data_IF_526424348182
#
_entry.id   IF_526424348182
#
_cell.length_a   1.000
_cell.length_b   1.000
_cell.length_c   1.000
_cell.angle_alpha   90.00
_cell.angle_beta   90.00
_cell.angle_gamma   90.00
#
_symmetry.space_group_name_H-M   'P 1'
#
loop_
_entity.id
_entity.type
_entity.pdbx_description
1 polymer ?
#
# COMPACT_ATOMS: atom_id res chain seq x y z
N UNK A 1 -29.29 12.31 -17.15
CA UNK A 1 -27.35 11.53 -17.12
C UNK A 1 -27.69 10.47 -15.43
N UNK A 2 -27.92 8.94 -15.45
CA UNK A 2 -27.63 8.12 -14.57
C UNK A 2 -26.01 8.91 -14.15
N UNK A 3 -25.97 9.53 -12.81
CA UNK A 3 -24.93 9.35 -12.25
C UNK A 3 -23.84 8.35 -11.82
N UNK A 4 -23.15 7.87 -12.66
CA UNK A 4 -21.93 6.61 -12.76
C UNK A 4 -21.66 6.70 -11.19
N UNK A 5 -22.27 5.46 -10.64
CA UNK A 5 -21.31 5.53 -9.50
C UNK A 5 -20.53 4.34 -9.74
N UNK A 6 -19.16 4.33 -9.44
CA UNK A 6 -18.05 3.03 -9.34
C UNK A 6 -18.65 1.85 -8.23
N UNK A 7 -18.62 0.40 -9.14
CA UNK A 7 -18.41 0.10 -8.64
C UNK A 7 -17.04 -1.30 -7.69
N UNK A 8 -17.59 -1.33 -6.54
CA UNK A 8 -15.87 -1.14 -5.07
C UNK A 8 -16.39 -2.63 -4.98
N UNK A 9 -15.29 -3.54 -5.16
CA UNK A 9 -15.13 -4.83 -4.79
C UNK A 9 -14.17 -4.83 -2.82
N UNK A 10 -14.88 -5.53 -2.48
CA UNK A 10 -14.23 -5.59 -1.14
C UNK A 10 -13.75 -6.95 -0.96
N UNK A 11 -12.13 -7.38 -1.34
CA UNK A 11 -11.97 -8.96 -0.18
C UNK A 11 -12.51 -9.17 1.32
N UNK A 12 -12.80 -9.92 2.53
CA UNK A 12 -13.71 -9.61 3.23
C UNK A 12 -12.64 -10.65 4.38
N UNK A 13 -11.39 -11.54 4.46
CA UNK A 13 -10.49 -11.91 5.33
C UNK A 13 -9.91 -10.94 4.89
N UNK A 14 -9.20 -10.52 6.17
CA UNK A 14 -7.97 -9.45 6.65
C UNK A 14 -8.39 -8.08 6.03
N UNK A 15 -9.35 -7.67 5.44
CA UNK A 15 -9.90 -6.79 4.68
C UNK A 15 -10.94 -6.08 6.03
N UNK A 16 -11.68 -7.10 6.23
CA UNK A 16 -12.99 -6.28 7.22
C UNK A 16 -13.25 -7.34 8.07
N UNK A 17 -13.37 -8.55 8.21
CA UNK A 17 -12.46 -9.52 9.28
C UNK A 17 -11.28 -9.91 10.17
N UNK A 18 -10.69 -9.49 10.98
CA UNK A 18 -9.65 -10.55 11.40
C UNK A 18 -9.02 -11.45 11.42
N UNK A 19 -8.62 -12.17 10.05
CA UNK A 19 -8.70 -13.81 9.95
C UNK A 19 -7.83 -14.18 10.80
N UNK A 20 -6.26 -13.56 10.09
CA UNK A 20 -5.32 -14.51 9.91
C UNK A 20 -4.67 -14.21 11.65
N UNK A 21 -4.85 -12.91 12.55
CA UNK A 21 -4.58 -12.67 13.83
C UNK A 21 -5.70 -13.55 14.94
N UNK A 22 -6.56 -13.65 14.39
CA UNK A 22 -7.90 -14.63 15.16
C UNK A 22 -7.60 -15.82 14.85
N UNK A 23 -7.19 -16.58 14.03
CA UNK A 23 -6.42 -17.91 13.79
C UNK A 23 -5.55 -17.68 14.47
N UNK A 24 -4.29 -17.41 14.73
CA UNK A 24 -3.38 -17.11 15.40
C UNK A 24 -3.36 -17.08 16.97
N UNK A 25 -4.29 -16.29 16.87
CA UNK A 25 -4.40 -16.82 18.89
C UNK A 25 -5.07 -17.85 19.27
N UNK A 26 -5.65 -18.44 18.52
CA UNK A 26 -6.76 -19.71 18.93
C UNK A 26 -5.56 -20.76 18.86
N UNK A 27 -4.14 -20.49 17.66
CA UNK A 27 -3.32 -21.55 17.62
C UNK A 27 -2.41 -21.57 18.18
N UNK A 28 -1.47 -20.38 19.14
CA UNK A 28 -1.38 -20.29 20.33
C UNK A 28 -1.97 -20.58 21.59
N UNK A 29 -3.42 -20.20 21.91
CA UNK A 29 -3.81 -21.00 22.72
C UNK A 29 -4.10 -22.39 22.70
N UNK A 30 -3.96 -22.90 21.70
CA UNK A 30 -4.01 -24.69 22.05
C UNK A 30 -2.73 -25.34 21.71
N UNK A 31 -1.44 -24.80 21.14
CA UNK A 31 -0.24 -25.29 21.37
C UNK A 31 0.65 -24.38 22.25
N UNK A 32 0.53 -23.26 23.01
CA UNK A 32 1.36 -22.62 23.91
C UNK A 32 2.69 -22.51 23.74
N UNK A 33 2.72 -21.57 22.22
CA UNK A 33 3.92 -21.45 21.78
C UNK A 33 4.49 -20.25 22.30
N UNK A 34 5.97 -20.18 22.67
CA UNK A 34 6.92 -19.08 23.55
C UNK A 34 8.04 -19.10 22.46
N UNK A 35 8.30 -17.53 21.86
CA UNK A 35 7.50 -16.44 21.91
C UNK A 35 5.62 -16.81 21.41
N UNK A 36 4.69 -16.37 21.42
CA UNK A 36 3.40 -16.58 20.65
C UNK A 36 3.65 -16.38 19.14
N UNK A 37 3.27 -17.01 18.46
CA UNK A 37 2.99 -16.78 16.40
C UNK A 37 2.30 -15.44 16.72
N UNK A 38 2.56 -14.84 15.80
CA UNK A 38 2.16 -13.40 15.43
C UNK A 38 1.94 -12.90 13.38
N UNK A 39 1.31 -12.10 13.45
CA UNK A 39 1.23 -12.19 11.53
C UNK A 39 2.21 -11.75 11.45
N UNK A 40 3.30 -11.18 12.35
CA UNK A 40 4.36 -10.74 11.07
C UNK A 40 5.62 -11.88 10.91
N UNK A 41 5.14 -13.42 11.23
CA UNK A 41 5.59 -14.57 11.20
C UNK A 41 5.17 -15.07 9.88
N UNK A 42 4.11 -14.77 9.58
CA UNK A 42 3.39 -15.05 7.73
C UNK A 42 4.56 -13.84 6.85
N UNK A 43 4.73 -15.18 6.29
CA UNK A 43 6.10 -14.54 4.98
C UNK A 43 5.25 -14.73 3.79
N UNK A 44 4.44 -15.88 3.44
CA UNK A 44 3.64 -16.37 2.40
C UNK A 44 2.28 -16.94 2.58
N UNK A 45 1.77 -17.22 1.79
CA UNK A 45 0.19 -18.31 1.85
C UNK A 45 1.31 -19.67 1.63
N UNK A 46 0.70 -20.52 2.43
CA UNK A 46 1.08 -22.15 2.38
C UNK A 46 3.18 -21.85 2.40
N UNK A 47 3.96 -21.83 3.69
CA UNK A 47 4.48 -21.48 4.17
C UNK A 47 5.68 -23.50 4.42
N UNK A 48 5.24 -23.86 3.50
CA UNK A 48 4.97 -25.54 3.74
C UNK A 48 6.29 -26.03 5.08
N UNK A 49 5.74 -26.38 6.18
CA UNK A 49 6.24 -26.88 7.23
C UNK A 49 6.64 -26.02 8.72
N UNK A 50 6.14 -24.49 8.03
CA UNK A 50 6.57 -23.92 9.25
C UNK A 50 5.25 -23.72 10.33
N UNK A 51 5.13 -23.90 11.84
CA UNK A 51 4.25 -23.80 12.64
C UNK A 51 3.14 -22.70 12.16
N UNK A 52 2.90 -21.79 11.93
CA UNK A 52 2.28 -20.19 11.48
C UNK A 52 1.33 -20.75 10.10
N UNK A 53 1.70 -22.32 9.72
CA UNK A 53 0.75 -22.58 8.57
C UNK A 53 -0.34 -23.29 9.10
N UNK A 54 -0.41 -24.15 9.84
CA UNK A 54 -1.46 -24.33 11.16
C UNK A 54 -2.66 -24.02 10.89
N UNK A 55 -2.75 -22.36 11.42
CA UNK A 55 -3.67 -21.45 10.95
C UNK A 55 -4.65 -21.58 10.11
N UNK A 56 -4.10 -22.11 8.84
CA UNK A 56 -5.34 -22.53 7.45
C UNK A 56 -6.21 -23.52 8.09
N UNK A 57 -6.17 -24.66 8.60
CA UNK A 57 -6.99 -25.31 9.36
C UNK A 57 -8.12 -24.71 9.69
N UNK A 58 -8.18 -23.53 10.53
CA UNK A 58 -9.48 -22.56 10.87
C UNK A 58 -10.52 -22.34 9.77
N UNK A 59 -9.67 -21.96 8.04
CA UNK A 59 -10.53 -21.33 7.93
C UNK A 59 -11.56 -22.06 6.70
N UNK A 60 -11.36 -23.63 7.42
CA UNK A 60 -12.19 -24.57 6.45
C UNK A 60 -13.79 -24.79 7.11
N UNK A 61 -13.76 -23.84 8.62
CA UNK A 61 -14.58 -24.04 9.83
C UNK A 61 -15.42 -23.12 9.72
N UNK A 62 -16.58 -23.36 9.31
CA UNK A 62 -18.04 -22.37 9.59
C UNK A 62 -18.14 -21.97 10.82
N UNK A 63 -17.89 -22.17 11.75
CA UNK A 63 -18.52 -21.57 13.27
C UNK A 63 -16.88 -20.39 13.50
N UNK A 64 -15.56 -21.00 12.49
CA UNK A 64 -14.62 -20.10 12.85
C UNK A 64 -15.16 -18.59 12.13
N UNK A 65 -15.63 -19.16 10.75
CA UNK A 65 -15.47 -17.92 10.18
C UNK A 65 -17.32 -17.04 10.78
N UNK A 66 -17.93 -18.05 11.51
CA UNK A 66 -19.05 -17.39 12.10
C UNK A 66 -18.54 -16.05 13.45
N UNK A 67 -17.68 -16.60 13.64
CA UNK A 67 -16.89 -16.08 15.24
C UNK A 67 -15.70 -14.85 14.77
N UNK A 68 -15.19 -14.95 13.35
CA UNK A 68 -14.30 -14.01 13.04
C UNK A 68 -14.29 -12.54 14.17
N UNK A 69 -13.74 -11.94 14.69
CA UNK A 69 -14.04 -10.26 14.88
C UNK A 69 -14.18 -9.63 13.61
N UNK A 70 -14.70 -8.22 13.68
CA UNK A 70 -14.33 -7.38 13.15
C UNK A 70 -13.16 -6.89 13.04
N UNK A 71 -12.35 -6.03 12.08
CA UNK A 71 -11.40 -5.14 12.40
C UNK A 71 -11.72 -3.66 12.88
N UNK A 72 -10.78 -3.40 13.38
CA UNK A 72 -11.10 -2.19 14.18
C UNK A 72 -11.56 -1.19 12.99
N UNK A 73 -12.92 -0.21 12.81
CA UNK A 73 -13.57 0.66 11.67
C UNK A 73 -13.78 0.29 10.55
N UNK A 74 -13.61 -1.21 10.49
CA UNK A 74 -14.46 -1.95 9.30
C UNK A 74 -15.64 -1.50 9.32
N UNK A 75 -16.58 -1.53 9.93
CA UNK A 75 -18.08 -1.02 9.78
C UNK A 75 -18.43 0.41 9.08
N UNK A 76 -17.41 1.48 9.95
CA UNK A 76 -17.67 2.49 9.54
C UNK A 76 -17.01 2.63 7.89
N UNK A 77 -15.99 2.11 7.61
CA UNK A 77 -15.17 2.11 6.16
C UNK A 77 -16.31 1.86 5.21
N UNK A 78 -17.18 0.56 5.60
CA UNK A 78 -17.58 -0.02 4.32
C UNK A 78 -19.03 0.89 4.38
N UNK A 79 -19.27 2.00 5.92
CA UNK A 79 -20.76 2.70 5.65
C UNK A 79 -20.29 4.10 4.68
N UNK A 80 -19.44 4.92 4.78
CA UNK A 80 -18.78 5.72 4.06
C UNK A 80 -18.44 5.22 2.48
N UNK A 81 -17.93 3.80 2.74
CA UNK A 81 -17.56 3.78 1.24
C UNK A 81 -19.44 3.41 0.33
N UNK A 82 -20.33 3.27 0.87
CA UNK A 82 -21.20 2.93 0.36
C UNK A 82 -21.62 4.08 0.25
N UNK A 83 -21.78 5.50 0.75
CA UNK A 83 -22.42 6.70 0.16
C UNK A 83 -21.92 7.12 -0.97
N UNK A 84 -20.73 6.46 -1.30
CA UNK A 84 -19.95 7.39 -3.12
C UNK A 84 -19.43 6.33 -3.90
N UNK A 85 -19.94 5.08 -3.83
CA UNK A 85 -19.66 3.65 -4.07
C UNK A 85 -21.08 2.66 -4.42
N UNK A 86 -20.89 1.70 -5.43
CA UNK A 86 -21.72 0.74 -5.18
C UNK A 86 -20.87 -0.43 -4.86
N UNK A 87 -20.88 -1.12 -3.85
CA UNK A 87 -20.24 -2.08 -2.33
C UNK A 87 -20.49 -3.24 -3.07
N UNK A 88 -19.55 -3.90 -3.37
CA UNK A 88 -19.66 -5.69 -3.25
C UNK A 88 -18.91 -6.16 -2.64
N UNK A 89 -19.28 -7.44 -2.15
CA UNK A 89 -18.00 -8.04 -1.30
C UNK A 89 -17.40 -9.54 -1.85
N UNK A 90 -16.64 -9.40 -2.26
CA UNK A 90 -15.84 -10.48 -3.26
C UNK A 90 -14.69 -11.66 -2.70
N UNK A 91 -15.55 -12.39 -1.84
CA UNK A 91 -14.61 -13.63 -1.02
C UNK A 91 -14.88 -14.60 -1.54
N UNK A 92 -13.78 -15.22 -0.92
CA UNK A 92 -13.10 -17.33 -1.48
C UNK A 92 -13.63 -17.33 0.05
N UNK A 93 -14.30 -18.59 0.30
CA UNK A 93 -14.14 -19.14 1.40
C UNK A 93 -14.98 -20.79 0.99
N UNK A 94 -14.27 -21.98 1.94
CA UNK A 94 -14.81 -23.11 1.17
C UNK A 94 -16.58 -23.44 1.10
N UNK A 95 -16.93 -24.27 0.21
CA UNK A 95 -18.20 -24.26 0.70
C UNK A 95 -19.45 -24.42 2.24
N UNK A 96 -18.58 -25.37 2.72
CA UNK A 96 -19.08 -25.26 3.82
C UNK A 96 -19.60 -23.90 4.85
N UNK A 97 -18.62 -23.04 4.27
CA UNK A 97 -18.36 -22.04 4.85
C UNK A 97 -19.24 -20.69 4.35
N UNK A 98 -19.61 -21.22 3.36
CA UNK A 98 -20.41 -19.99 2.64
C UNK A 98 -21.31 -19.31 3.12
N UNK A 99 -22.74 -20.25 4.02
CA UNK A 99 -23.52 -19.74 4.37
C UNK A 99 -23.47 -19.35 5.73
N UNK A 100 -22.14 -19.05 6.31
CA UNK A 100 -21.39 -18.77 7.85
C UNK A 100 -21.27 -17.16 7.26
N UNK A 101 -20.53 -16.98 6.12
CA UNK A 101 -20.04 -15.99 5.56
C UNK A 101 -21.16 -14.89 4.91
N UNK A 102 -22.30 -15.37 4.49
CA UNK A 102 -23.10 -14.79 3.66
C UNK A 102 -24.06 -13.84 4.94
N UNK A 103 -24.11 -14.91 5.79
CA UNK A 103 -25.16 -14.04 6.95
C UNK A 103 -24.22 -13.26 8.08
N UNK A 104 -23.02 -13.38 8.22
CA UNK A 104 -22.49 -12.65 8.81
C UNK A 104 -21.75 -11.36 7.95
N UNK A 105 -22.05 -11.70 6.57
CA UNK A 105 -21.49 -10.00 6.23
C UNK A 105 -23.11 -9.43 5.63
N UNK A 106 -24.39 -10.38 5.68
CA UNK A 106 -25.73 -9.48 5.65
C UNK A 106 -26.44 -8.75 7.12
N UNK A 107 -25.31 -9.07 8.16
CA UNK A 107 -25.81 -8.87 9.58
C UNK A 107 -24.67 -7.57 9.93
N UNK A 108 -23.47 -7.53 9.24
CA UNK A 108 -22.28 -6.83 9.88
C UNK A 108 -22.88 -5.33 9.17
N UNK A 109 -23.42 -5.90 7.86
CA UNK A 109 -23.23 -4.75 7.02
C UNK A 109 -24.72 -4.35 6.11
N UNK A 110 -25.78 -4.33 6.91
CA UNK A 110 -27.65 -4.57 6.73
C UNK A 110 -27.64 -3.28 5.23
N UNK A 111 -26.60 -2.49 5.13
CA UNK A 111 -26.96 -1.40 4.36
C UNK A 111 -26.38 -1.30 2.86
N UNK A 112 -25.65 -2.85 2.70
CA UNK A 112 -25.08 -3.33 1.22
C UNK A 112 -25.87 -4.28 0.70
N UNK A 113 -26.34 -4.20 -0.41
CA UNK A 113 -27.62 -5.36 -0.98
C UNK A 113 -27.31 -6.78 -0.73
N UNK A 114 -28.05 -7.71 -0.60
CA UNK A 114 -27.83 -9.23 -0.67
C UNK A 114 -27.08 -9.56 -1.42
N UNK A 115 -27.30 -9.61 -2.63
CA UNK A 115 -27.04 -9.47 -4.56
C UNK A 115 -25.72 -8.69 -4.68
N UNK A 116 -25.06 -7.98 -3.63
CA UNK A 116 -23.71 -7.83 -4.10
C UNK A 116 -22.90 -8.45 -2.54
N UNK A 117 -23.19 -9.61 -2.64
CA UNK A 117 -22.12 -11.02 -1.73
C UNK A 117 -22.06 -11.76 -2.28
N UNK A 118 -21.04 -11.57 -3.47
CA UNK A 118 -20.13 -12.58 -4.55
C UNK A 118 -19.22 -13.39 -3.50
N UNK A 119 -19.99 -14.52 -3.31
CA UNK A 119 -18.77 -15.54 -2.83
C UNK A 119 -18.59 -17.38 -3.40
N UNK A 120 -16.92 -17.24 -3.96
CA UNK A 120 -16.57 -17.55 -4.85
C UNK A 120 -14.54 -17.77 -4.93
N UNK A 121 -14.02 -18.89 -5.51
CA UNK A 121 -12.57 -18.77 -5.32
C UNK A 121 -12.04 -18.03 -6.69
N UNK A 122 -13.07 -17.39 -7.52
CA UNK A 122 -12.59 -17.35 -8.85
C UNK A 122 -13.32 -15.75 -8.74
N UNK A 123 -12.19 -14.53 -8.33
CA UNK A 123 -12.21 -13.36 -8.37
C UNK A 123 -11.83 -13.13 -9.64
N UNK A 124 -11.12 -13.35 -10.37
CA UNK A 124 -10.56 -13.60 -11.59
C UNK A 124 -11.71 -13.03 -12.93
N UNK A 125 -13.45 -13.71 -12.12
CA UNK A 125 -14.26 -13.36 -13.56
C UNK A 125 -15.02 -12.53 -12.93
N UNK A 126 -14.86 -11.33 -12.14
CA UNK A 126 -15.65 -10.34 -11.73
C UNK A 126 -15.14 -9.08 -11.78
N UNK A 127 -15.65 -8.50 -13.00
CA UNK A 127 -15.31 -7.18 -13.58
C UNK A 127 -16.11 -5.93 -12.80
N UNK A 128 -14.83 -5.21 -12.28
CA UNK A 128 -15.46 -4.25 -11.35
C UNK A 128 -14.57 -2.62 -11.82
N UNK A 129 -14.96 -1.85 -11.17
CA UNK A 129 -13.91 -0.76 -11.33
C UNK A 129 -12.67 -0.34 -10.19
N UNK A 130 -13.02 -1.26 -9.08
CA UNK A 130 -11.93 -1.33 -8.21
C UNK A 130 -12.23 -2.37 -7.28
N UNK A 131 -11.03 -3.60 -7.12
CA UNK A 131 -10.94 -4.37 -6.49
C UNK A 131 -10.19 -4.12 -4.90
N UNK A 132 -10.46 -4.25 -3.90
CA UNK A 132 -9.39 -3.97 -2.44
C UNK A 132 -9.18 -5.59 -2.05
N UNK A 133 -8.13 -5.72 -1.84
CA UNK A 133 -7.73 -7.27 -1.42
C UNK A 133 -6.20 -7.38 -1.20
N UNK A 134 -5.79 -8.11 -0.31
CA UNK A 134 -4.86 -8.15 0.73
C UNK A 134 -3.60 -9.16 -0.01
N UNK A 135 -4.38 -10.01 -0.57
CA UNK A 135 -4.11 -11.23 -1.58
C UNK A 135 -3.19 -10.68 -3.04
N UNK A 136 -2.01 -10.61 -3.33
CA UNK A 136 -1.12 -10.26 -4.51
C UNK A 136 -1.59 -11.30 -5.82
N UNK A 137 -2.12 -12.66 -5.50
CA UNK A 137 -2.45 -13.16 -6.94
C UNK A 137 -3.84 -13.16 -7.42
N UNK A 138 -4.69 -12.66 -6.25
CA UNK A 138 -5.62 -11.70 -6.74
C UNK A 138 -5.69 -10.10 -7.10
N UNK A 139 -4.76 -9.86 -6.61
CA UNK A 139 -4.50 -8.09 -6.98
C UNK A 139 -4.04 -8.30 -8.80
N UNK A 140 -2.98 -9.40 -9.10
CA UNK A 140 -2.55 -9.65 -9.93
C UNK A 140 -3.71 -10.40 -11.71
N UNK A 141 -4.57 -11.30 -10.93
CA UNK A 141 -5.42 -11.57 -11.82
C UNK A 141 -6.87 -11.25 -12.41
N UNK A 142 -7.09 -9.91 -11.45
CA UNK A 142 -8.32 -9.71 -11.33
C UNK A 142 -8.73 -8.73 -12.35
N UNK A 143 -9.56 -8.61 -13.55
CA UNK A 143 -9.97 -7.75 -14.40
C UNK A 143 -10.30 -6.28 -14.09
N UNK A 144 -10.37 -5.77 -12.65
CA UNK A 144 -10.87 -4.75 -12.23
C UNK A 144 -10.34 -3.66 -12.83
N UNK A 145 -10.44 -2.52 -13.28
CA UNK A 145 -9.58 -1.37 -13.75
C UNK A 145 -8.27 -0.89 -12.79
N UNK A 146 -8.97 -0.91 -11.38
CA UNK A 146 -7.75 -0.50 -10.06
C UNK A 146 -7.73 -1.21 -9.15
N UNK A 147 -6.50 -2.36 -9.51
CA UNK A 147 -6.40 -3.61 -8.65
C UNK A 147 -5.86 -2.74 -7.39
N UNK A 148 -6.33 -2.74 -6.11
CA UNK A 148 -5.65 -2.02 -5.05
C UNK A 148 -5.31 -3.88 -3.52
N UNK A 149 -4.34 -3.50 -3.58
CA UNK A 149 -3.64 -4.50 -2.44
C UNK A 149 -3.58 -2.98 -1.13
N UNK A 150 -4.46 -4.21 -0.55
CA UNK A 150 -4.54 -3.93 1.03
C UNK A 150 -2.56 -4.40 1.48
N UNK A 151 -2.05 -3.58 2.77
CA UNK A 151 -0.84 -3.64 3.23
C UNK A 151 -0.82 -4.09 3.84
N UNK A 152 -0.76 -5.29 4.20
CA UNK A 152 -0.59 -6.52 5.18
C UNK A 152 1.20 -6.84 5.71
N UNK A 153 1.49 -7.30 6.96
CA UNK A 153 2.79 -7.77 6.90
C UNK A 153 3.29 -8.62 6.19
N UNK A 154 2.19 -9.51 5.50
CA UNK A 154 2.36 -10.46 4.54
C UNK A 154 2.86 -10.17 3.22
N UNK A 155 2.56 -9.22 2.87
CA UNK A 155 2.85 -8.63 1.42
C UNK A 155 3.72 -7.56 1.36
N UNK A 156 4.21 -7.04 2.31
CA UNK A 156 4.71 -5.73 1.89
C UNK A 156 6.04 -5.73 1.60
N UNK A 157 6.69 -7.00 1.15
CA UNK A 157 7.85 -7.44 0.17
C UNK A 157 7.64 -6.82 -1.30
N UNK A 158 6.23 -7.04 -1.55
CA UNK A 158 5.72 -6.53 -3.09
C UNK A 158 5.86 -5.20 -3.38
N UNK A 159 6.39 -4.58 -4.43
CA UNK A 159 6.57 -3.05 -4.78
C UNK A 159 6.00 -3.20 -6.13
N UNK A 160 5.51 -1.57 -6.33
CA UNK A 160 4.84 -1.48 -7.96
C UNK A 160 3.51 -1.51 -7.97
N UNK A 161 2.88 -2.39 -6.88
CA UNK A 161 1.61 -2.40 -6.77
C UNK A 161 0.71 -1.50 -6.16
N UNK A 162 -0.81 -0.64 -6.80
CA UNK A 162 -1.23 0.34 -6.66
C UNK A 162 -1.71 -0.54 -4.84
N UNK A 163 -1.49 0.04 -4.06
CA UNK A 163 -1.95 0.26 -3.02
C UNK A 163 -2.16 1.10 -1.43
N UNK A 164 -2.47 0.65 -1.03
CA UNK A 164 -2.65 1.46 0.43
C UNK A 164 -2.58 0.90 1.65
N UNK A 165 -2.56 1.59 2.66
CA UNK A 165 -2.22 1.07 3.94
C UNK A 165 -3.44 1.30 5.22
N UNK A 166 -4.38 1.92 4.64
CA UNK A 166 -5.77 2.43 5.45
C UNK A 166 -7.05 2.54 4.40
N UNK A 167 -7.77 2.15 5.62
CA UNK A 167 -9.54 2.56 5.21
C UNK A 167 -9.48 4.02 4.48
N UNK A 168 -8.90 5.11 5.22
CA UNK A 168 -8.75 6.31 4.95
C UNK A 168 -7.76 6.02 3.63
N UNK A 169 -6.91 6.42 3.44
CA UNK A 169 -5.97 6.06 2.57
C UNK A 169 -6.85 5.77 0.75
N UNK A 170 -7.61 4.84 1.26
CA UNK A 170 -8.73 3.83 -0.07
C UNK A 170 -9.80 4.81 -0.13
N UNK A 171 -10.53 5.59 0.47
CA UNK A 171 -11.53 6.28 0.73
C UNK A 171 -11.26 7.42 0.03
N UNK A 172 -10.05 8.01 0.20
CA UNK A 172 -9.16 8.55 -0.60
C UNK A 172 -9.04 8.73 -1.97
N UNK A 173 -8.58 7.39 -2.27
CA UNK A 173 -8.53 6.67 -3.60
C UNK A 173 -9.71 6.40 -4.10
N UNK A 174 -10.35 5.91 -3.88
CA UNK A 174 -11.94 6.03 -4.44
C UNK A 174 -12.29 7.20 -4.55
N UNK A 175 -12.18 8.32 -3.95
CA UNK A 175 -12.25 10.04 -4.46
C UNK A 175 -11.51 10.44 -5.53
N UNK A 176 -10.64 9.58 -5.90
CA UNK A 176 -9.36 10.42 -6.59
C UNK A 176 -10.19 9.84 -8.35
N UNK A 177 -10.10 8.55 -8.21
CA UNK A 177 -10.37 7.72 -9.31
C UNK A 177 -12.06 8.12 -9.98
N UNK A 178 -13.06 8.78 -9.00
CA UNK A 178 -13.74 9.38 -9.87
C UNK A 178 -14.30 10.73 -9.97
N UNK A 179 -12.92 11.08 -9.95
CA UNK A 179 -12.91 12.25 -10.34
C UNK A 179 -13.79 13.12 -9.44
N UNK A 180 -14.05 13.05 -8.32
CA UNK A 180 -14.68 13.86 -7.12
C UNK A 180 -14.41 14.83 -6.60
N UNK A 181 -12.52 14.35 -6.82
CA UNK A 181 -12.04 15.83 -6.24
C UNK A 181 -11.91 16.70 -6.84
N UNK A 182 -12.06 18.19 -6.65
CA UNK A 182 -11.93 18.95 -7.64
C UNK A 182 -10.32 19.04 -7.08
N UNK A 183 -9.22 18.47 -7.39
CA UNK A 183 -8.28 18.47 -7.15
C UNK A 183 -7.91 20.12 -6.75
N UNK A 184 -7.36 20.19 -5.41
CA UNK A 184 -7.10 21.57 -5.30
C UNK A 184 -5.63 21.39 -5.51
N UNK A 185 -5.21 22.47 -6.17
CA UNK A 185 -4.09 22.44 -6.94
C UNK A 185 -2.55 22.65 -5.63
N UNK A 186 -1.78 21.43 -5.71
CA UNK A 186 -0.69 21.67 -4.99
C UNK A 186 -0.21 22.76 -5.00
N UNK A 187 -0.04 23.16 -3.44
CA UNK A 187 0.89 24.28 -3.20
C UNK A 187 1.71 23.98 -1.65
N UNK A 188 3.35 24.03 -2.29
CA UNK A 188 4.21 23.92 -1.33
C UNK A 188 5.16 25.07 -0.86
N UNK A 189 4.45 26.59 -1.51
CA UNK A 189 5.23 27.75 -1.10
C UNK A 189 5.61 27.81 0.78
N UNK A 190 4.85 27.12 1.46
CA UNK A 190 4.67 27.16 3.26
C UNK A 190 5.28 26.15 3.83
N UNK A 191 5.88 24.78 2.71
CA UNK A 191 6.34 23.45 2.83
C UNK A 191 5.80 22.32 2.92
N UNK A 192 5.30 21.80 2.10
CA UNK A 192 5.31 20.34 2.08
C UNK A 192 5.72 19.66 1.27
N UNK A 193 5.31 17.81 1.26
CA UNK A 193 6.10 16.75 0.98
C UNK A 193 5.78 16.98 -0.85
N UNK A 194 7.23 16.48 -1.42
CA UNK A 194 7.31 15.90 -2.85
C UNK A 194 7.42 14.67 -2.90
N UNK A 195 6.30 14.16 -3.59
CA UNK A 195 6.37 12.52 -3.34
C UNK A 195 7.19 12.57 -4.74
N UNK A 196 8.30 11.54 -5.25
CA UNK A 196 8.56 11.19 -6.31
C UNK A 196 8.27 9.74 -6.35
N UNK A 197 7.53 9.44 -7.69
CA UNK A 197 6.85 8.16 -7.43
C UNK A 197 7.19 7.66 -9.22
N UNK A 198 7.28 6.15 -9.60
CA UNK A 198 7.64 5.77 -10.66
C UNK A 198 8.38 4.65 -10.66
N UNK A 199 8.47 3.77 -11.49
CA UNK A 199 9.04 2.39 -11.69
C UNK A 199 10.54 2.37 -10.94
N UNK A 200 10.98 1.02 -10.96
CA UNK A 200 12.41 1.15 -10.65
C UNK A 200 13.15 1.27 -11.68
N UNK A 201 13.99 2.29 -11.38
CA UNK A 201 15.40 2.54 -12.45
C UNK A 201 14.72 4.21 -13.10
N UNK A 202 13.32 4.73 -12.88
CA UNK A 202 12.93 6.31 -13.27
C UNK A 202 14.14 7.06 -12.14
N UNK A 203 15.15 6.63 -11.74
CA UNK A 203 16.18 7.86 -11.03
C UNK A 203 15.48 8.70 -9.93
N UNK A 204 14.48 8.12 -9.08
CA UNK A 204 14.11 8.74 -7.83
C UNK A 204 14.79 9.41 -6.99
N UNK A 205 15.90 8.55 -6.55
CA UNK A 205 17.05 8.98 -5.94
C UNK A 205 18.36 9.53 -5.91
N UNK A 206 18.07 9.91 -7.69
CA UNK A 206 19.05 11.09 -8.33
C UNK A 206 18.20 12.06 -8.31
N UNK A 207 17.15 12.35 -8.65
CA UNK A 207 16.93 13.46 -8.40
C UNK A 207 16.19 13.77 -6.85
N UNK A 208 15.67 12.89 -5.93
CA UNK A 208 15.76 13.60 -4.98
C UNK A 208 16.99 14.11 -4.05
N UNK A 209 18.12 13.48 -4.38
CA UNK A 209 19.53 14.50 -4.05
C UNK A 209 19.65 15.52 -4.85
N UNK A 210 19.89 15.58 -5.53
CA UNK A 210 19.97 17.27 -6.09
C UNK A 210 18.69 18.21 -5.85
N UNK A 211 17.65 17.61 -6.11
CA UNK A 211 16.69 18.67 -5.08
C UNK A 211 16.94 19.10 -3.67
N UNK A 212 17.47 17.80 -3.02
CA UNK A 212 18.08 18.31 -1.61
C UNK A 212 19.12 18.98 -1.64
N UNK A 213 19.88 19.23 -2.55
CA UNK A 213 20.94 20.70 -2.55
C UNK A 213 20.03 21.57 -2.65
N UNK A 214 19.46 22.04 -3.07
CA UNK A 214 18.31 23.25 -3.27
C UNK A 214 18.01 23.68 -2.38
N UNK A 215 18.31 25.12 -1.82
CA UNK A 215 17.05 25.68 -0.77
C UNK A 215 15.65 25.70 -0.44
N UNK A 216 15.46 25.21 0.86
CA UNK A 216 13.87 25.19 0.66
C UNK A 216 13.66 23.58 0.24
N UNK A 217 14.29 22.64 0.38
CA UNK A 217 14.17 21.34 0.44
C UNK A 217 14.93 20.38 0.80
N UNK A 218 14.41 19.41 1.35
CA UNK A 218 14.82 18.41 2.94
C UNK A 218 14.85 16.85 2.49
N UNK A 219 15.45 16.07 2.75
CA UNK A 219 15.75 15.29 2.20
C UNK A 219 15.21 14.14 3.96
N UNK A 220 13.76 13.75 4.07
CA UNK A 220 13.72 13.38 5.35
C UNK A 220 14.80 11.67 5.50
N UNK A 221 14.77 11.42 7.09
CA UNK A 221 15.36 10.24 7.06
C UNK A 221 15.03 9.50 7.65
N UNK A 222 14.89 8.59 6.55
CA UNK A 222 14.21 7.01 6.42
C UNK A 222 15.16 5.96 7.65
N UNK A 223 14.14 5.63 8.47
CA UNK A 223 14.61 4.09 9.55
C UNK A 223 14.65 2.95 8.34
N UNK A 224 15.77 2.14 8.65
CA UNK A 224 15.80 0.97 8.45
C UNK A 224 16.28 0.07 9.44
N UNK A 225 16.10 -1.69 8.71
CA UNK A 225 16.46 -2.59 9.64
C UNK A 225 17.45 -3.21 8.78
N UNK A 226 18.23 -2.26 8.09
CA UNK A 226 19.52 -3.22 6.93
C UNK A 226 20.75 -2.81 7.73
N UNK A 227 21.75 -3.41 7.87
CA UNK A 227 23.00 -3.19 8.38
C UNK A 227 23.55 -1.65 8.02
N UNK A 228 24.01 -0.82 8.37
CA UNK A 228 24.92 0.18 7.80
C UNK A 228 26.10 -0.39 6.96
N UNK A 229 25.98 0.01 5.61
CA UNK A 229 27.24 0.28 4.99
C UNK A 229 28.22 1.66 5.03
N UNK A 230 29.84 0.73 4.72
CA UNK A 230 30.29 1.89 4.81
C UNK A 230 30.61 3.27 3.80
N UNK A 231 30.82 4.01 4.51
CA UNK A 231 30.33 5.34 4.08
C UNK A 231 29.27 6.29 4.65
N UNK A 232 27.81 5.45 4.93
CA UNK A 232 27.03 5.85 5.60
C UNK A 232 27.24 6.33 6.74
N UNK A 233 26.17 7.87 6.81
CA UNK A 233 26.42 8.90 7.72
C UNK A 233 25.15 8.50 9.19
N UNK A 234 25.14 8.78 10.08
CA UNK A 234 23.73 8.75 10.71
C UNK A 234 23.00 9.87 10.26
N UNK A 235 23.11 10.83 9.21
CA UNK A 235 21.83 11.34 8.82
C UNK A 235 21.27 10.79 7.60
N UNK A 236 21.93 9.54 7.00
CA UNK A 236 21.63 8.87 6.16
C UNK A 236 20.20 8.11 5.85
N UNK A 237 20.27 7.42 6.89
CA UNK A 237 19.23 6.24 7.82
C UNK A 237 19.14 6.42 9.17
N UNK A 238 18.04 6.13 9.57
CA UNK A 238 17.93 6.11 11.18
C UNK A 238 17.56 4.70 11.17
N UNK A 239 18.94 3.97 11.61
CA UNK A 239 19.29 1.94 11.94
C UNK A 239 18.77 1.41 12.99
N UNK A 240 18.17 1.21 13.02
CA UNK A 240 17.07 0.25 14.15
C UNK A 240 16.82 -1.47 13.93
N UNK A 241 16.89 -2.38 14.97
CA UNK A 241 16.73 -3.66 15.01
C UNK A 241 14.84 -3.94 14.15
N UNK A 242 15.11 -4.54 13.99
CA UNK A 242 13.92 -5.54 13.63
C UNK A 242 12.65 -5.52 14.33
N UNK A 243 12.83 -5.82 16.05
CA UNK A 243 12.24 -5.82 16.82
C UNK A 243 11.51 -4.08 17.06
N UNK A 244 12.55 -3.60 17.33
CA UNK A 244 12.30 -1.92 17.26
C UNK A 244 11.33 -1.45 16.44
N UNK A 245 11.29 -2.03 14.75
CA UNK A 245 11.08 -1.34 13.65
C UNK A 245 9.43 -1.68 13.60
N UNK A 246 9.05 -3.25 14.17
CA UNK A 246 7.76 -3.48 14.29
C UNK A 246 7.12 -2.84 15.31
N UNK A 247 7.74 -2.68 16.62
CA UNK A 247 7.08 -1.79 17.88
C UNK A 247 6.83 -0.32 17.41
N UNK A 248 7.50 -0.03 16.50
CA UNK A 248 7.39 1.43 16.39
C UNK A 248 6.01 1.34 15.10
N UNK A 249 6.03 0.28 14.35
CA UNK A 249 4.88 0.43 13.39
C UNK A 249 3.51 -0.15 14.18
N UNK A 250 4.00 -0.95 15.06
CA UNK A 250 2.52 -0.88 16.22
C UNK A 250 2.21 0.20 17.29
N UNK A 251 3.25 1.42 17.01
CA UNK A 251 2.94 2.14 18.08
C UNK A 251 2.14 3.70 16.55
N UNK A 252 2.23 2.91 15.62
CA UNK A 252 1.67 4.26 14.54
C UNK A 252 2.91 5.10 13.97
N UNK A 253 4.43 4.61 14.65
CA UNK A 253 4.98 5.78 14.29
C UNK A 253 5.26 6.16 12.88
N UNK A 254 5.29 5.21 12.24
CA UNK A 254 5.14 5.46 10.63
C UNK A 254 3.93 6.10 9.66
N UNK A 255 4.47 6.31 8.93
CA UNK A 255 3.37 6.96 7.89
C UNK A 255 3.45 6.16 6.98
N UNK A 256 4.48 5.61 6.64
CA UNK A 256 4.40 4.59 5.40
C UNK A 256 5.75 3.43 6.00
N UNK A 257 5.02 2.06 5.37
CA UNK A 257 6.62 1.05 5.12
C UNK A 257 6.58 0.22 4.21
N UNK A 258 7.57 -0.01 3.98
CA UNK A 258 8.47 -1.00 3.16
C UNK A 258 9.26 -1.66 3.22
N UNK A 259 9.01 -3.17 2.57
CA UNK A 259 10.45 -4.24 2.55
C UNK A 259 11.07 -4.45 1.25
N UNK A 260 12.49 -3.95 1.23
CA UNK A 260 13.15 -3.92 -0.02
C UNK A 260 14.06 -5.15 0.36
N UNK A 261 14.82 -5.53 -0.44
CA UNK A 261 16.10 -6.56 -0.10
C UNK A 261 16.32 -7.57 0.87
N UNK A 262 14.42 -8.15 1.74
CA UNK A 262 14.81 -8.24 3.03
C UNK A 262 14.64 -7.38 4.11
N UNK A 263 15.34 -6.24 3.79
CA UNK A 263 15.03 -5.16 4.80
C UNK A 263 14.12 -4.25 4.96
N UNK A 264 13.40 -3.44 6.25
CA UNK A 264 12.35 -3.06 6.25
C UNK A 264 12.95 -1.38 5.89
N UNK A 265 12.06 -0.35 5.35
CA UNK A 265 12.18 1.21 5.85
C UNK A 265 11.18 1.87 6.01
N UNK A 266 10.70 2.78 6.54
CA UNK A 266 9.69 3.82 7.17
C UNK A 266 10.00 4.67 7.47
N UNK A 267 9.30 5.97 6.96
CA UNK A 267 9.72 7.40 7.42
C UNK A 267 8.29 7.72 8.06
N UNK A 268 9.05 8.35 9.56
CA UNK A 268 8.23 8.77 10.67
C UNK A 268 7.72 9.79 10.87
N UNK A 269 6.54 9.57 10.89
CA UNK A 269 5.58 10.75 10.88
C UNK A 269 6.00 11.89 11.63
N UNK A 270 6.28 11.95 12.44
CA UNK A 270 6.80 13.10 13.56
C UNK A 270 8.50 13.84 12.71
N UNK A 271 9.67 13.59 11.90
CA UNK A 271 10.19 13.90 11.20
C UNK A 271 9.74 14.41 10.40
N UNK A 272 8.73 14.59 9.37
CA UNK A 272 8.22 14.33 7.98
C UNK A 272 7.09 15.75 8.60
N UNK A 273 6.55 15.91 9.86
CA UNK A 273 5.78 17.13 9.78
C UNK A 273 6.71 17.92 10.57
N UNK A 274 7.97 17.79 11.30
CA UNK A 274 8.98 19.00 11.69
C UNK A 274 9.66 19.42 10.34
N UNK A 275 9.38 19.06 9.22
CA UNK A 275 10.35 18.83 8.03
C UNK A 275 9.01 20.31 7.72
N UNK A 276 7.79 19.54 7.42
CA UNK A 276 6.35 20.31 6.45
C UNK A 276 6.20 21.95 7.27
N UNK A 277 6.44 21.37 8.59
CA UNK A 277 5.71 22.33 9.91
C UNK A 277 5.96 23.16 10.10
N UNK A 278 7.19 22.56 10.67
CA UNK A 278 8.27 23.42 11.35
C UNK A 278 9.49 23.98 10.76
N UNK A 279 9.43 23.22 9.97
CA UNK A 279 11.07 24.13 8.96
C UNK A 279 10.18 24.98 7.87
N UNK A 280 9.18 24.99 7.52
CA UNK A 280 8.62 24.62 6.24
C UNK A 280 8.82 24.90 5.23
N UNK A 281 9.61 23.44 5.48
CA UNK A 281 10.25 23.30 3.94
C UNK A 281 9.76 22.25 2.91
N UNK A 282 10.77 21.60 1.88
CA UNK A 282 9.76 20.75 1.23
C UNK A 282 10.47 19.44 1.17
N UNK A 283 9.54 18.46 1.49
CA UNK A 283 10.59 17.24 1.86
C UNK A 283 10.13 16.13 0.91
N UNK A 284 11.35 16.02 0.37
CA UNK A 284 11.90 15.28 -1.11
C UNK A 284 11.62 13.81 -0.66
N UNK A 285 10.86 13.25 -1.35
CA UNK A 285 10.41 11.42 -0.63
C UNK A 285 10.41 10.53 -1.96
N UNK A 286 11.45 10.20 -2.06
CA UNK A 286 11.16 8.84 -3.37
C UNK A 286 10.51 7.60 -2.51
N UNK A 287 9.60 7.77 -3.48
CA UNK A 287 7.89 6.69 -2.49
C UNK A 287 7.70 6.46 -3.61
N UNK A 288 6.63 4.88 -2.86
CA UNK A 288 6.18 4.05 -3.55
C UNK A 288 4.79 4.68 -3.88
N UNK A 289 3.34 3.95 -4.63
CA UNK A 289 2.60 5.01 -4.74
C UNK A 289 1.35 4.57 -3.42
N UNK A 290 1.71 3.88 -3.01
CA UNK A 290 0.81 3.66 -0.78
C UNK A 290 1.46 4.42 -0.53
N UNK A 291 2.63 5.02 -0.24
CA UNK A 291 3.24 6.15 0.64
C UNK A 291 2.56 6.91 0.14
N UNK A 292 2.77 7.63 -1.07
CA UNK A 292 2.50 8.54 -1.81
C UNK A 292 1.04 9.01 -1.36
N UNK A 293 0.09 7.58 -1.44
CA UNK A 293 -1.62 8.24 -1.73
C UNK A 293 -1.40 8.63 -0.13
N UNK A 294 -0.88 8.14 1.10
CA UNK A 294 -0.90 8.08 2.32
C UNK A 294 -0.59 9.71 2.53
N UNK A 295 0.88 10.30 1.69
CA UNK A 295 1.52 11.98 2.02
C UNK A 295 0.42 12.36 1.60
N UNK A 296 -0.49 11.93 0.56
CA UNK A 296 -1.42 12.86 0.38
C UNK A 296 -2.78 13.05 0.54
N UNK A 297 -3.05 12.24 1.49
CA UNK A 297 -4.28 12.28 2.31
C UNK A 297 -3.77 12.90 3.91
N UNK A 298 -2.91 12.42 4.32
CA UNK A 298 -2.30 13.26 5.41
C UNK A 298 -2.23 15.07 5.05
N UNK A 299 -1.54 15.39 4.27
CA UNK A 299 -1.02 16.52 3.65
C UNK A 299 -1.79 17.50 2.64
N UNK A 300 -2.85 17.07 2.10
CA UNK A 300 -3.68 17.41 1.19
C UNK A 300 -3.05 17.99 -0.07
N UNK A 301 -3.31 19.60 -0.02
CA UNK A 301 -2.82 20.47 -1.14
C UNK A 301 -1.66 20.65 -0.77
N UNK A 302 -0.96 20.61 0.39
CA UNK A 302 0.30 20.57 0.91
C UNK A 302 1.12 19.19 -0.16
N UNK A 303 0.78 18.33 -0.49
CA UNK A 303 1.84 17.33 -0.87
C UNK A 303 1.32 17.44 -2.69
N UNK A 304 2.20 17.19 -3.54
CA UNK A 304 2.71 16.78 -4.43
C UNK A 304 3.17 15.39 -5.39
N UNK A 305 2.51 15.23 -6.13
CA UNK A 305 3.10 13.62 -6.02
C UNK A 305 3.27 13.80 -7.70
N UNK A 306 4.63 13.53 -8.44
CA UNK A 306 5.56 13.42 -9.32
C UNK A 306 5.30 12.11 -9.68
N UNK A 307 4.96 12.03 -10.58
CA UNK A 307 5.86 10.45 -11.62
C UNK A 307 6.63 10.39 -12.57
N UNK A 308 7.71 9.88 -11.86
CA UNK A 308 9.33 9.72 -12.94
C UNK A 308 9.13 8.80 -13.90
N UNK A 309 8.42 9.85 -14.95
CA UNK A 309 8.72 9.00 -16.80
C UNK A 309 10.03 8.60 -17.09
N UNK A 310 10.45 7.40 -17.56
CA UNK A 310 11.20 7.10 -18.27
C UNK A 310 10.61 6.08 -19.40
N UNK A 311 11.47 5.59 -20.45
CA UNK A 311 11.23 5.02 -21.54
C UNK A 311 11.01 3.65 -20.91
N UNK A 312 10.25 2.49 -21.11
CA UNK A 312 10.54 1.51 -20.70
C UNK A 312 11.29 0.60 -21.29
N UNK A 313 11.56 0.73 -22.27
CA UNK A 313 12.71 -0.01 -23.04
C UNK A 313 13.80 -0.15 -21.69
N UNK A 314 14.15 1.79 -21.98
CA UNK A 314 15.23 1.90 -21.17
C UNK A 314 15.43 1.72 -19.64
N UNK A 315 13.64 1.26 -18.97
CA UNK A 315 13.70 0.78 -17.66
C UNK A 315 14.88 -0.69 -17.98
N UNK A 316 13.97 -1.41 -18.60
CA UNK A 316 13.95 -2.84 -18.99
C UNK A 316 15.54 -3.35 -18.92
N UNK A 317 16.00 -2.62 -19.97
CA UNK A 317 17.54 -3.06 -20.02
C UNK A 317 18.38 -2.35 -19.05
N UNK A 318 18.24 -1.52 -18.40
CA UNK A 318 18.88 -0.98 -16.65
C UNK A 318 18.44 -2.39 -15.95
N UNK A 319 17.15 -3.09 -15.65
CA UNK A 319 16.87 -4.21 -14.92
C UNK A 319 17.74 -5.04 -15.24
N UNK A 320 17.64 -5.35 -16.54
CA UNK A 320 18.66 -6.65 -16.73
C UNK A 320 20.04 -6.73 -16.89
N UNK A 321 20.53 -5.43 -17.30
CA UNK A 321 21.99 -5.04 -16.99
C UNK A 321 22.48 -4.94 -15.47
N UNK A 322 21.81 -4.84 -14.36
CA UNK A 322 21.90 -5.19 -13.05
C UNK A 322 22.28 -6.18 -12.85
N UNK A 323 23.21 -6.58 -11.94
CA UNK A 323 23.72 -7.48 -11.32
C UNK A 323 22.76 -7.94 -10.02
N UNK A 324 21.75 -8.68 -10.56
CA UNK A 324 20.55 -8.80 -9.48
C UNK A 324 19.99 -10.48 -9.54
N UNK A 325 20.03 -11.36 -8.74
CA UNK A 325 18.94 -12.35 -9.15
C UNK A 325 18.06 -12.68 -10.20
N UNK A 326 18.03 -13.66 -10.77
CA UNK A 326 17.04 -13.80 -12.04
C UNK A 326 15.48 -13.17 -11.79
N UNK A 327 15.06 -14.13 -10.50
CA UNK A 327 13.58 -14.04 -9.94
C UNK A 327 13.25 -12.51 -9.64
N UNK A 328 14.40 -11.93 -9.15
CA UNK A 328 14.04 -10.52 -9.13
C UNK A 328 14.16 -9.30 -10.03
N UNK A 329 14.88 -9.76 -11.05
CA UNK A 329 14.71 -9.27 -12.49
C UNK A 329 13.02 -9.51 -12.88
N UNK A 330 12.76 -10.40 -13.04
CA UNK A 330 11.60 -11.59 -13.79
C UNK A 330 10.30 -10.39 -13.32
N UNK A 331 10.64 -10.19 -11.20
CA UNK A 331 9.86 -9.77 -10.81
C UNK A 331 9.47 -8.56 -11.15
N UNK A 332 10.70 -7.50 -11.20
CA UNK A 332 10.54 -6.34 -11.51
C UNK A 332 10.26 -5.74 -12.72
N UNK A 333 9.91 -6.59 -13.89
CA UNK A 333 9.73 -6.62 -15.22
C UNK A 333 8.30 -6.50 -15.20
N UNK A 334 8.08 -7.92 -14.38
CA UNK A 334 6.18 -7.82 -14.42
C UNK A 334 5.38 -6.71 -13.71
N UNK A 335 6.13 -6.57 -12.72
CA UNK A 335 5.91 -5.02 -12.08
C UNK A 335 5.60 -3.87 -13.01
N UNK A 336 6.06 -3.41 -13.70
CA UNK A 336 6.50 -2.39 -14.65
C UNK A 336 5.14 -2.08 -15.18
N UNK A 337 4.53 -2.69 -15.90
CA UNK A 337 2.59 -2.30 -16.14
C UNK A 337 1.82 -1.75 -15.35
N UNK A 338 1.94 -2.01 -14.28
CA UNK A 338 1.41 -1.84 -12.63
C UNK A 338 2.03 -0.35 -12.66
N UNK A 339 2.90 -0.50 -12.79
CA UNK A 339 3.84 0.53 -12.07
C UNK A 339 3.70 1.74 -12.82
N UNK A 340 3.87 1.87 -13.90
CA UNK A 340 3.38 2.81 -15.11
C UNK A 340 1.64 3.65 -14.97
N UNK A 341 1.01 2.59 -14.81
CA UNK A 341 -0.30 2.93 -14.55
C UNK A 341 -0.69 4.12 -13.20
N UNK A 342 0.37 3.67 -12.34
CA UNK A 342 0.17 4.75 -11.07
C UNK A 342 0.44 6.61 -11.60
N UNK A 343 0.83 6.37 -12.96
CA UNK A 343 1.10 7.55 -13.42
C UNK A 343 -0.05 8.41 -13.47
N UNK A 344 -1.38 7.69 -14.07
CA UNK A 344 -2.66 8.18 -14.15
C UNK A 344 -3.26 8.81 -12.24
N UNK A 345 -2.45 8.28 -11.16
CA UNK A 345 -2.86 9.42 -10.24
C UNK A 345 -2.20 10.31 -9.59
N UNK A 346 -0.83 10.92 -10.54
CA UNK A 346 -0.04 12.13 -9.69
C UNK A 346 -0.27 12.63 -10.19
N UNK A 347 0.18 13.95 -9.87
CA UNK A 347 -0.60 15.32 -10.35
C UNK A 347 0.59 15.70 -11.57
N UNK A 348 1.58 15.28 -11.81
CA UNK A 348 2.63 15.31 -12.43
C UNK A 348 3.22 14.44 -13.03
N UNK A 349 3.51 14.49 -14.61
CA UNK A 349 4.39 13.75 -14.94
C UNK A 349 5.82 14.52 -15.51
N UNK A 350 6.66 13.60 -15.00
CA UNK A 350 7.96 14.59 -15.76
C UNK A 350 8.50 13.48 -16.07
N UNK A 351 9.69 13.39 -17.59
CA UNK A 351 10.43 12.42 -18.28
C UNK A 351 11.82 13.03 -17.34
N UNK A 352 12.12 11.66 -16.98
CA UNK A 352 13.43 11.63 -15.71
C UNK A 352 14.72 12.05 -16.14
N UNK A 353 15.11 11.30 -17.38
CA UNK A 353 16.24 11.72 -18.08
C UNK A 353 16.24 13.26 -18.48
N UNK A 354 15.32 14.26 -18.94
CA UNK A 354 15.21 15.49 -19.16
C UNK A 354 16.26 16.25 -18.60
N UNK A 355 17.44 16.90 -19.05
CA UNK A 355 18.20 17.83 -18.71
C UNK A 355 17.47 18.72 -17.44
N UNK A 356 16.25 19.53 -17.75
CA UNK A 356 15.22 20.26 -16.73
C UNK A 356 14.79 19.63 -16.21
N UNK A 357 14.73 18.48 -15.85
CA UNK A 357 13.73 17.86 -14.73
C UNK A 357 13.33 17.65 -13.28
N UNK A 358 15.05 18.68 -13.10
CA UNK A 358 14.97 18.83 -11.55
C UNK A 358 13.96 20.65 -11.45
N UNK A 359 14.69 21.10 -12.44
CA UNK A 359 14.22 22.34 -12.67
C UNK A 359 12.55 22.63 -13.01
N UNK A 360 11.52 21.63 -13.63
CA UNK A 360 10.69 21.53 -13.50
C UNK A 360 9.86 21.35 -12.18
N UNK A 361 10.73 20.43 -11.68
CA UNK A 361 10.16 20.05 -10.39
C UNK A 361 10.05 20.88 -8.57
N UNK A 362 11.08 21.63 -9.00
CA UNK A 362 11.32 22.73 -8.43
C UNK A 362 10.19 23.90 -8.76
N UNK A 363 10.08 24.07 -9.44
CA UNK A 363 9.25 24.96 -9.99
C UNK A 363 7.88 24.78 -9.77
N UNK A 364 7.43 23.49 -10.16
CA UNK A 364 6.10 23.17 -10.34
C UNK A 364 5.48 22.81 -8.08
N UNK A 365 6.94 22.95 -7.19
CA UNK A 365 6.91 23.25 -5.69
C UNK A 365 6.73 24.88 -5.46
N UNK A 366 6.85 25.54 -6.37
CA UNK A 366 6.76 27.13 -5.90
C UNK A 366 8.39 27.60 -5.72
N UNK A 367 9.31 26.78 -6.18
CA UNK A 367 10.76 27.10 -5.81
C UNK A 367 11.55 27.34 -6.45
#
# INVERSE_FOLDING_TARGET
MKKYRLSVGLDVDDILYDCNAYALEKLNAAHGYDPPLSVYDIKAWGQNGSPVDERIRFFGDPDFVAEQPLLPGAAEFVRELARVADVFFVTAVPPACMTARAMRLTADFPYVPGDHILIGAHKDLVELDILLDDGAHNIESTPATYPVLFRKPWNTHLSGLLSVNSYDDFLHLVKMVRHAFVAEKPDLREGGALCLVGPTGSRKNEIARALAAREGFVKPVTATTRPRRAGEGKNDYRFISERQFIREIEAGAFLETTVYGGYRYGTAAEDLDGIVNGQKAVAVIPIDICGALSLKNRYRKRALLVFLHREKAAVVYDIVSRDLPPAEKTGRILSLSAEYRNEELCDLSIESDAEDAVDRIAAACGK
#
